data_IF_563155700134
#
_entry.id   IF_563155700134
#
_cell.length_a   1.000
_cell.length_b   1.000
_cell.length_c   1.000
_cell.angle_alpha   90.00
_cell.angle_beta   90.00
_cell.angle_gamma   90.00
#
_symmetry.space_group_name_H-M   'P 1'
#
loop_
_entity.id
_entity.type
_entity.pdbx_description
1 polymer ?
#
# COMPACT_ATOMS: atom_id res chain seq x y z
N UNK A 1 -13.19 4.13 -13.26
CA UNK A 1 -13.85 2.77 -11.93
C UNK A 1 -14.42 1.51 -12.68
N UNK A 2 -13.02 1.09 -12.69
CA UNK A 2 -13.60 -0.82 -13.50
C UNK A 2 -14.59 -0.89 -12.42
N UNK A 3 -15.40 -1.95 -12.54
CA UNK A 3 -16.11 -2.83 -12.17
C UNK A 3 -15.24 -4.19 -12.97
N UNK A 4 -15.18 -4.79 -11.49
CA UNK A 4 -14.24 -6.15 -11.63
C UNK A 4 -15.46 -6.77 -12.01
N UNK A 5 -15.27 -7.11 -13.01
CA UNK A 5 -15.66 -8.31 -14.01
C UNK A 5 -15.73 -9.44 -12.97
N UNK A 6 -16.81 -10.22 -12.65
CA UNK A 6 -16.33 -11.51 -12.23
C UNK A 6 -15.87 -12.96 -13.24
N UNK A 7 -15.18 -13.79 -12.53
CA UNK A 7 -14.72 -14.74 -13.30
C UNK A 7 -15.99 -15.03 -14.72
N UNK A 8 -15.47 -14.91 -16.01
CA UNK A 8 -15.64 -15.76 -16.84
C UNK A 8 -16.56 -16.81 -17.02
N UNK A 9 -17.47 -17.26 -17.56
CA UNK A 9 -18.27 -19.08 -17.43
C UNK A 9 -17.26 -19.84 -17.76
N UNK A 10 -16.35 -19.53 -18.73
CA UNK A 10 -14.90 -20.01 -19.22
C UNK A 10 -14.23 -20.85 -17.50
N UNK A 11 -13.60 -19.53 -17.11
CA UNK A 11 -12.90 -19.47 -15.91
C UNK A 11 -13.91 -20.35 -15.02
N UNK A 12 -15.44 -20.25 -14.74
CA UNK A 12 -15.73 -20.90 -13.89
C UNK A 12 -15.97 -22.80 -13.92
N UNK A 13 -16.39 -22.94 -15.23
CA UNK A 13 -16.53 -24.05 -16.09
C UNK A 13 -14.98 -24.95 -15.62
N UNK A 14 -13.74 -24.06 -16.28
CA UNK A 14 -12.44 -24.30 -16.00
C UNK A 14 -12.33 -24.78 -14.25
N UNK A 15 -12.58 -23.74 -13.78
CA UNK A 15 -12.09 -24.46 -11.95
C UNK A 15 -12.99 -25.53 -11.68
N UNK A 16 -14.60 -25.57 -12.18
CA UNK A 16 -15.01 -26.77 -11.45
C UNK A 16 -14.91 -27.95 -11.57
N UNK A 17 -14.02 -27.77 -13.31
CA UNK A 17 -13.63 -29.26 -14.19
C UNK A 17 -12.13 -29.48 -13.37
N UNK A 18 -11.48 -28.72 -12.68
CA UNK A 18 -10.24 -28.86 -12.12
C UNK A 18 -10.03 -29.50 -10.70
N UNK A 19 -11.17 -28.74 -10.06
CA UNK A 19 -12.08 -29.37 -8.70
C UNK A 19 -12.06 -31.14 -8.70
N UNK A 20 -13.03 -31.30 -9.48
CA UNK A 20 -13.74 -32.41 -9.64
C UNK A 20 -12.45 -33.43 -10.48
N UNK A 21 -11.49 -32.70 -11.17
CA UNK A 21 -10.53 -34.03 -11.56
C UNK A 21 -9.85 -34.16 -10.59
N UNK A 22 -9.10 -33.29 -10.17
CA UNK A 22 -8.37 -33.33 -8.81
C UNK A 22 -8.78 -34.14 -7.77
N UNK A 23 -10.03 -34.11 -6.97
CA UNK A 23 -11.19 -34.63 -6.40
C UNK A 23 -10.82 -36.25 -6.58
N UNK A 24 -11.08 -36.35 -7.99
CA UNK A 24 -11.35 -38.11 -8.47
C UNK A 24 -10.01 -38.40 -7.99
N UNK A 25 -8.74 -37.83 -8.46
CA UNK A 25 -7.72 -38.56 -8.58
C UNK A 25 -7.32 -39.03 -7.07
N UNK A 26 -7.69 -37.84 -5.74
CA UNK A 26 -6.98 -37.95 -4.91
C UNK A 26 -8.10 -38.94 -4.20
N UNK A 27 -9.43 -39.60 -4.70
CA UNK A 27 -10.02 -40.69 -4.00
C UNK A 27 -9.43 -41.76 -4.58
N UNK A 28 -8.99 -42.56 -6.02
CA UNK A 28 -7.91 -43.05 -6.51
C UNK A 28 -7.14 -43.44 -5.59
N UNK A 29 -6.08 -42.70 -5.31
CA UNK A 29 -5.24 -42.63 -4.54
C UNK A 29 -5.21 -42.77 -3.01
N UNK A 30 -6.49 -42.41 -2.47
CA UNK A 30 -6.80 -42.69 -1.34
C UNK A 30 -7.21 -44.56 -1.20
N UNK A 31 -7.60 -44.49 -2.19
CA UNK A 31 -8.04 -46.60 -2.02
C UNK A 31 -7.05 -47.46 -2.77
N UNK A 32 -5.71 -46.76 -3.34
CA UNK A 32 -4.78 -47.60 -4.05
C UNK A 32 -3.60 -47.29 -2.96
N UNK A 33 -3.92 -46.53 -1.89
CA UNK A 33 -2.91 -46.70 -0.59
C UNK A 33 -3.16 -47.40 0.40
N UNK A 34 -4.48 -48.15 0.32
CA UNK A 34 -5.43 -48.94 1.14
C UNK A 34 -6.64 -48.37 2.24
N UNK A 35 -6.35 -47.29 1.75
CA UNK A 35 -8.14 -46.41 2.19
C UNK A 35 -9.36 -47.01 1.99
N UNK A 36 -10.13 -47.19 3.01
CA UNK A 36 -11.32 -47.66 2.88
C UNK A 36 -12.42 -47.17 2.63
N UNK A 37 -13.23 -47.26 1.86
CA UNK A 37 -14.61 -46.35 1.38
C UNK A 37 -15.06 -46.57 2.73
N UNK A 38 -16.08 -45.62 3.33
CA UNK A 38 -17.05 -45.75 4.42
C UNK A 38 -16.76 -44.39 5.53
N UNK A 39 -17.80 -44.32 6.14
CA UNK A 39 -17.79 -43.42 7.66
C UNK A 39 -16.33 -43.96 7.73
N UNK A 40 -15.85 -43.33 8.60
CA UNK A 40 -14.25 -44.30 9.56
C UNK A 40 -14.57 -44.52 11.30
N UNK A 41 -14.78 -44.90 11.39
CA UNK A 41 -14.67 -45.56 13.02
C UNK A 41 -13.57 -45.67 13.75
N UNK A 42 -13.74 -46.03 15.06
CA UNK A 42 -12.49 -46.01 16.15
C UNK A 42 -11.37 -46.79 15.69
N UNK A 43 -11.50 -47.82 15.11
CA UNK A 43 -10.13 -48.88 14.36
C UNK A 43 -9.68 -48.22 12.98
N UNK A 44 -10.57 -46.92 12.55
CA UNK A 44 -9.52 -46.67 11.18
C UNK A 44 -8.32 -45.72 11.54
N UNK A 45 -8.50 -45.06 12.74
CA UNK A 45 -7.15 -44.40 12.88
C UNK A 45 -6.07 -45.51 13.80
N UNK A 46 -4.77 -45.25 13.31
CA UNK A 46 -4.07 -44.10 12.46
C UNK A 46 -3.79 -44.64 11.35
N UNK A 47 -4.22 -45.85 10.92
CA UNK A 47 -4.39 -46.29 9.25
C UNK A 47 -4.57 -45.81 8.45
N UNK A 48 -5.68 -44.95 8.59
CA UNK A 48 -6.50 -43.76 7.55
C UNK A 48 -5.32 -42.36 7.41
N UNK A 49 -4.43 -42.30 7.90
CA UNK A 49 -3.43 -41.21 7.94
C UNK A 49 -2.36 -41.28 6.62
N UNK A 50 -2.18 -42.12 6.98
CA UNK A 50 -1.00 -42.39 5.26
C UNK A 50 -2.03 -42.19 4.07
N UNK A 51 -2.72 -43.23 3.86
CA UNK A 51 -3.62 -43.23 2.74
C UNK A 51 -4.44 -41.59 2.52
N UNK A 52 -4.62 -40.84 3.26
CA UNK A 52 -5.19 -39.67 3.14
C UNK A 52 -4.01 -38.12 3.10
N UNK A 53 -3.17 -38.70 3.40
CA UNK A 53 -1.56 -37.67 3.66
C UNK A 53 -1.68 -37.94 2.09
N UNK A 54 -1.38 -39.16 1.25
CA UNK A 54 -1.21 -39.49 -0.16
C UNK A 54 -2.40 -38.57 -1.14
N UNK A 55 -3.32 -38.96 -0.57
CA UNK A 55 -4.74 -38.20 -1.16
C UNK A 55 -4.60 -37.28 -1.79
N UNK A 56 -3.95 -36.20 -0.48
CA UNK A 56 -4.25 -35.01 0.15
C UNK A 56 -2.57 -34.38 -1.11
N UNK A 57 -1.85 -35.05 -1.10
CA UNK A 57 -0.53 -34.37 -1.58
C UNK A 57 -1.01 -34.56 -3.91
N UNK A 58 -1.63 -36.06 -3.62
CA UNK A 58 -1.91 -36.10 -4.83
C UNK A 58 -3.22 -35.02 -6.00
N UNK A 59 -4.19 -34.56 -4.92
CA UNK A 59 -5.17 -33.22 -4.82
C UNK A 59 -4.29 -32.48 -5.41
N UNK A 60 -3.24 -32.05 -4.46
CA UNK A 60 -2.85 -30.62 -4.87
C UNK A 60 -1.83 -30.50 -5.72
N UNK A 61 -1.32 -31.62 -5.94
CA UNK A 61 -0.38 -31.55 -7.28
C UNK A 61 -1.04 -31.82 -8.62
N UNK A 62 -2.33 -32.01 -8.51
CA UNK A 62 -3.09 -32.00 -9.91
C UNK A 62 -3.79 -30.90 -9.90
N UNK A 63 -3.91 -30.28 -8.93
CA UNK A 63 -4.76 -29.11 -8.86
C UNK A 63 -3.85 -27.80 -9.07
N UNK A 64 -2.33 -27.73 -8.58
CA UNK A 64 -1.45 -26.95 -9.01
C UNK A 64 -0.75 -27.44 -10.40
N UNK A 65 -0.81 -28.49 -11.20
CA UNK A 65 -0.14 -28.65 -12.27
C UNK A 65 -1.05 -28.27 -13.31
N UNK A 66 -2.62 -28.57 -13.11
CA UNK A 66 -3.98 -27.80 -13.89
C UNK A 66 -3.33 -26.28 -14.07
N UNK A 67 -3.52 -25.98 -12.92
CA UNK A 67 -3.46 -24.41 -12.75
C UNK A 67 -2.52 -23.95 -13.58
N UNK A 68 -1.36 -24.27 -12.98
CA UNK A 68 0.19 -23.68 -13.66
C UNK A 68 0.09 -23.96 -15.82
N UNK A 69 -0.18 -25.39 -15.47
CA UNK A 69 -0.70 -25.30 -17.33
C UNK A 69 -1.03 -24.39 -17.52
N UNK A 70 -2.37 -24.08 -17.46
CA UNK A 70 -3.72 -23.20 -18.21
C UNK A 70 -2.49 -21.59 -18.40
N UNK A 71 -2.18 -21.12 -16.75
CA UNK A 71 -1.71 -20.21 -16.71
C UNK A 71 -0.40 -19.71 -17.88
N UNK A 72 0.39 -21.09 -17.85
CA UNK A 72 1.34 -21.50 -18.89
C UNK A 72 0.85 -20.98 -20.40
N UNK A 73 -0.20 -21.92 -20.68
CA UNK A 73 -1.07 -21.70 -21.90
C UNK A 73 -1.51 -20.28 -22.72
N UNK A 74 -2.31 -19.25 -21.53
CA UNK A 74 -2.71 -18.44 -21.66
C UNK A 74 -1.88 -16.86 -21.41
N UNK A 75 -0.40 -17.66 -21.26
CA UNK A 75 0.61 -16.72 -21.03
C UNK A 75 0.33 -15.74 -22.39
N UNK A 76 0.78 -14.63 -21.72
CA UNK A 76 1.00 -13.19 -22.77
C UNK A 76 2.53 -13.13 -23.29
N UNK A 77 3.13 -13.37 -24.47
CA UNK A 77 4.03 -13.61 -25.06
C UNK A 77 5.09 -11.89 -24.73
N UNK A 78 4.11 -10.40 -25.19
CA UNK A 78 4.64 -9.24 -24.74
C UNK A 78 4.23 -8.72 -23.35
N UNK A 79 3.52 -9.60 -22.69
CA UNK A 79 3.76 -9.30 -21.23
C UNK A 79 5.26 -9.99 -20.75
N UNK A 80 6.07 -9.15 -19.75
CA UNK A 80 6.92 -9.47 -18.61
C UNK A 80 6.50 -10.33 -17.77
N UNK A 81 7.15 -11.50 -17.38
CA UNK A 81 6.58 -12.45 -16.35
C UNK A 81 6.29 -10.95 -15.13
N UNK A 82 4.82 -10.94 -14.50
CA UNK A 82 4.78 -10.25 -13.28
C UNK A 82 5.10 -11.06 -12.04
N UNK A 83 6.31 -10.60 -11.85
CA UNK A 83 8.06 -10.75 -11.22
C UNK A 83 7.53 -11.15 -10.10
N UNK A 84 8.36 -12.67 -9.64
CA UNK A 84 8.07 -13.74 -8.87
C UNK A 84 6.83 -14.01 -8.04
N UNK A 85 5.78 -13.88 -8.98
CA UNK A 85 4.41 -14.70 -8.53
C UNK A 85 4.67 -16.43 -8.40
N UNK A 86 5.72 -16.46 -8.95
CA UNK A 86 5.80 -18.39 -9.10
C UNK A 86 6.17 -18.58 -7.41
N UNK A 87 7.08 -18.62 -6.69
CA UNK A 87 7.42 -18.83 -5.50
C UNK A 87 6.59 -18.16 -4.44
N UNK A 88 6.48 -17.71 -3.62
CA UNK A 88 5.36 -16.94 -3.09
C UNK A 88 4.30 -17.20 -3.14
N UNK A 89 3.63 -16.93 -4.37
CA UNK A 89 1.99 -17.81 -4.10
C UNK A 89 1.60 -18.78 -4.22
N UNK A 90 2.54 -20.21 -4.80
CA UNK A 90 3.18 -21.52 -5.03
C UNK A 90 2.87 -21.79 -3.31
N UNK A 91 3.80 -21.16 -2.59
CA UNK A 91 3.61 -21.69 -1.18
C UNK A 91 3.19 -21.34 -0.45
N UNK A 92 2.15 -20.30 -0.73
CA UNK A 92 1.02 -19.88 0.18
C UNK A 92 -0.20 -20.69 -0.19
N UNK A 93 -0.28 -21.04 -1.11
CA UNK A 93 -1.47 -21.74 -1.98
C UNK A 93 -1.08 -22.95 -1.66
N UNK A 94 -0.10 -23.80 -1.59
CA UNK A 94 0.38 -25.20 -0.46
C UNK A 94 0.17 -25.07 1.08
N UNK A 95 0.37 -23.58 1.66
CA UNK A 95 -0.06 -23.80 3.01
C UNK A 95 -1.54 -23.86 3.43
N UNK A 96 -2.23 -23.20 2.23
CA UNK A 96 -3.90 -23.21 2.27
C UNK A 96 -4.07 -24.90 2.20
N UNK A 97 -3.62 -24.71 1.19
CA UNK A 97 -4.49 -26.74 0.86
C UNK A 97 -3.69 -27.85 1.86
N UNK A 98 -2.72 -27.42 2.37
CA UNK A 98 -1.92 -28.00 3.58
C UNK A 98 -2.73 -28.05 4.81
N UNK A 99 -3.53 -26.61 5.14
CA UNK A 99 -4.79 -26.20 6.18
C UNK A 99 -5.83 -27.11 5.37
N UNK A 100 -6.56 -27.01 4.80
CA UNK A 100 -7.64 -27.63 4.28
C UNK A 100 -7.54 -29.39 4.26
N UNK A 101 -6.06 -29.93 4.33
CA UNK A 101 -5.98 -31.15 4.24
C UNK A 101 -6.16 -31.81 5.91
N UNK A 102 -5.47 -30.87 6.90
CA UNK A 102 -5.43 -31.14 8.03
C UNK A 102 -7.11 -30.78 8.31
N UNK A 103 -7.93 -30.10 8.17
CA UNK A 103 -9.09 -30.01 8.53
C UNK A 103 -9.97 -31.18 8.05
N UNK A 104 -9.97 -31.56 7.40
CA UNK A 104 -10.26 -32.95 6.89
C UNK A 104 -10.40 -33.81 7.29
N UNK A 105 -9.00 -34.20 8.33
CA UNK A 105 -8.25 -34.95 8.75
C UNK A 105 -9.18 -34.78 10.52
N UNK A 106 -8.90 -33.69 11.32
CA UNK A 106 -9.50 -33.38 11.72
C UNK A 106 -11.26 -33.60 11.91
N UNK A 107 -11.82 -33.06 11.32
CA UNK A 107 -13.46 -33.65 10.92
C UNK A 107 -13.37 -35.41 11.06
N UNK A 108 -12.39 -36.10 10.06
CA UNK A 108 -12.57 -37.64 10.22
C UNK A 108 -12.67 -37.93 11.59
N UNK A 109 -11.65 -37.51 12.56
CA UNK A 109 -10.96 -37.93 13.54
C UNK A 109 -12.29 -37.61 14.33
N UNK A 110 -12.73 -36.77 14.56
CA UNK A 110 -13.71 -36.22 15.39
C UNK A 110 -15.28 -36.94 14.85
N UNK A 111 -15.52 -37.15 13.61
CA UNK A 111 -16.46 -38.53 13.34
C UNK A 111 -16.33 -39.65 13.93
N UNK A 112 -15.45 -40.24 14.46
CA UNK A 112 -15.55 -41.69 15.26
C UNK A 112 -16.05 -41.32 17.29
N UNK A 113 -15.79 -39.75 17.23
CA UNK A 113 -16.21 -39.86 18.38
C UNK A 113 -17.58 -39.21 18.68
N UNK A 114 -17.93 -37.97 17.49
CA UNK A 114 -18.91 -37.41 17.86
C UNK A 114 -20.08 -37.94 16.85
N UNK A 115 -19.97 -38.38 15.69
CA UNK A 115 -20.88 -38.64 14.61
C UNK A 115 -21.00 -37.52 13.91
N UNK A 116 -22.25 -37.26 13.63
CA UNK A 116 -22.71 -36.73 12.80
C UNK A 116 -22.97 -35.14 13.52
N UNK A 117 -22.18 -34.62 14.71
CA UNK A 117 -22.10 -33.18 15.26
C UNK A 117 -20.52 -33.20 14.85
N UNK A 118 -19.63 -33.29 14.40
CA UNK A 118 -18.70 -33.06 13.87
C UNK A 118 -18.44 -32.10 12.71
N UNK A 119 -19.23 -32.48 11.60
CA UNK A 119 -19.38 -31.05 10.89
C UNK A 119 -19.62 -29.37 11.38
N UNK A 120 -20.74 -30.03 12.46
CA UNK A 120 -20.65 -28.90 12.96
C UNK A 120 -19.49 -28.08 13.85
N UNK A 121 -19.35 -28.76 14.36
CA UNK A 121 -18.20 -28.47 15.58
C UNK A 121 -16.66 -28.26 14.64
N UNK A 122 -16.70 -28.59 13.27
CA UNK A 122 -15.30 -28.35 12.64
C UNK A 122 -16.04 -27.20 11.60
N UNK A 123 -17.02 -27.14 11.23
CA UNK A 123 -17.62 -26.28 10.07
C UNK A 123 -17.91 -24.41 10.71
N UNK A 124 -18.41 -24.63 11.88
CA UNK A 124 -18.72 -23.04 12.70
C UNK A 124 -17.53 -22.57 13.00
N UNK A 125 -16.40 -22.98 13.67
CA UNK A 125 -15.02 -22.26 13.96
C UNK A 125 -14.50 -21.82 12.17
N UNK A 126 -14.70 -22.65 11.51
CA UNK A 126 -13.95 -22.33 10.05
C UNK A 126 -14.73 -20.90 9.43
N UNK A 127 -16.42 -21.11 9.43
CA UNK A 127 -17.60 -19.84 9.19
C UNK A 127 -17.00 -18.58 10.25
N UNK A 128 -16.51 -18.77 11.32
CA UNK A 128 -16.42 -17.60 12.09
C UNK A 128 -14.94 -17.19 11.71
N UNK A 129 -13.93 -18.09 11.78
CA UNK A 129 -12.77 -17.29 11.39
C UNK A 129 -12.57 -16.88 9.96
N UNK A 130 -13.63 -17.33 8.96
CA UNK A 130 -13.69 -16.78 7.01
C UNK A 130 -14.43 -15.00 7.72
N UNK A 131 -15.34 -15.03 8.34
CA UNK A 131 -16.72 -14.26 8.41
C UNK A 131 -15.78 -12.85 8.98
N UNK A 132 -14.78 -13.29 9.86
CA UNK A 132 -14.26 -12.65 10.63
C UNK A 132 -12.40 -11.50 10.19
N UNK A 133 -12.36 -12.44 9.14
CA UNK A 133 -11.05 -12.53 7.93
C UNK A 133 -11.86 -11.31 6.93
N UNK A 134 -13.07 -11.88 6.44
CA UNK A 134 -13.75 -10.99 5.56
C UNK A 134 -14.78 -9.58 6.15
N UNK A 135 -14.50 -9.61 7.49
CA UNK A 135 -15.24 -8.33 8.18
C UNK A 135 -13.71 -7.29 8.04
N UNK A 136 -12.95 -8.27 8.58
CA UNK A 136 -11.68 -7.46 8.78
C UNK A 136 -10.73 -6.21 6.95
N UNK A 137 -10.85 -7.16 6.30
CA UNK A 137 -10.75 -6.91 5.02
C UNK A 137 -11.59 -5.63 4.15
N UNK A 138 -13.03 -6.24 4.64
CA UNK A 138 -13.84 -5.23 4.52
C UNK A 138 -13.80 -3.56 5.03
N UNK A 139 -13.41 -3.69 6.42
CA UNK A 139 -12.72 -2.41 7.22
C UNK A 139 -12.07 -2.07 6.60
N UNK A 140 -10.56 -2.49 6.46
CA UNK A 140 -9.41 -2.19 5.70
C UNK A 140 -9.49 -1.58 4.44
N UNK A 141 -10.23 -1.57 3.57
CA UNK A 141 -11.10 -1.19 2.42
C UNK A 141 -12.05 0.21 2.56
N UNK A 142 -12.69 -0.28 4.19
CA UNK A 142 -13.15 1.48 4.85
C UNK A 142 -12.03 2.32 4.35
N UNK A 143 -11.32 1.80 5.36
CA UNK A 143 -10.13 3.10 5.81
C UNK A 143 -9.45 3.70 5.05
N UNK A 144 -9.08 2.82 3.74
CA UNK A 144 -8.04 2.57 2.38
C UNK A 144 -9.21 4.12 1.95
N UNK A 145 -10.50 4.09 1.48
CA UNK A 145 -11.64 4.86 0.87
C UNK A 145 -11.73 5.68 1.27
N UNK A 146 -11.82 6.35 2.64
CA UNK A 146 -11.69 7.27 4.01
C UNK A 146 -10.67 7.92 3.28
N UNK A 147 -9.28 7.35 3.82
CA UNK A 147 -8.30 8.21 2.96
C UNK A 147 -8.54 8.60 1.81
N UNK A 148 -8.19 7.91 1.57
CA UNK A 148 -8.43 7.84 -0.20
C UNK A 148 -9.19 9.51 -0.24
N UNK A 149 -10.14 9.78 0.35
CA UNK A 149 -11.69 10.94 0.30
C UNK A 149 -10.77 12.08 0.61
N UNK A 150 -10.17 11.71 2.28
CA UNK A 150 -9.54 13.15 2.75
C UNK A 150 -8.89 14.05 1.38
N UNK A 151 -7.50 12.67 0.76
CA UNK A 151 -6.88 13.30 0.06
C UNK A 151 -7.72 13.85 -0.98
N UNK A 152 -8.43 13.60 -1.10
CA UNK A 152 -9.49 13.76 -2.77
C UNK A 152 -9.62 15.50 -2.33
N UNK A 153 -9.90 15.21 -1.45
CA UNK A 153 -10.63 16.73 -0.80
C UNK A 153 -9.51 17.98 -0.61
N UNK A 154 -8.52 17.64 -0.14
CA UNK A 154 -7.28 18.71 -0.04
C UNK A 154 -6.89 18.81 -1.32
N UNK A 155 -7.05 17.51 -2.01
CA UNK A 155 -6.16 18.08 -3.49
C UNK A 155 -7.44 19.22 -4.69
N UNK A 156 -8.74 18.81 -4.13
CA UNK A 156 -9.52 19.42 -4.78
C UNK A 156 -9.87 21.24 -4.56
N UNK A 157 -9.36 20.92 -3.31
CA UNK A 157 -8.85 22.79 -2.87
C UNK A 157 -7.64 23.54 -3.22
N UNK A 158 -6.55 22.66 -3.39
CA UNK A 158 -5.62 23.18 -3.60
C UNK A 158 -5.01 21.92 -4.79
N UNK A 159 -5.32 22.86 -6.01
CA UNK A 159 -5.29 22.33 -7.14
C UNK A 159 -3.80 21.99 -7.60
N UNK A 160 -2.74 22.18 -7.37
CA UNK A 160 -1.36 21.96 -7.23
C UNK A 160 -0.86 20.69 -6.69
N UNK A 161 -1.85 20.17 -5.89
CA UNK A 161 -1.50 18.58 -5.22
C UNK A 161 -2.10 17.50 -5.49
N UNK A 162 -2.69 17.67 -6.79
CA UNK A 162 -3.32 16.51 -7.48
C UNK A 162 -2.39 15.10 -7.92
N UNK A 163 -2.28 14.24 -7.05
CA UNK A 163 -1.16 12.96 -7.28
C UNK A 163 -0.35 13.40 -6.04
N UNK A 164 -0.21 14.37 -5.32
CA UNK A 164 1.06 14.51 -4.88
C UNK A 164 1.16 13.89 -3.42
N UNK A 165 0.04 13.82 -2.46
CA UNK A 165 0.10 13.03 -1.51
C UNK A 165 0.10 11.55 -1.92
N UNK A 166 -0.10 10.54 -3.13
CA UNK A 166 0.43 9.59 -3.58
C UNK A 166 1.99 9.27 -3.91
N UNK A 167 2.66 10.07 -4.03
CA UNK A 167 3.97 10.15 -4.51
C UNK A 167 4.73 10.85 -3.41
N UNK A 168 4.39 11.76 -2.88
CA UNK A 168 5.21 11.80 -1.37
C UNK A 168 5.23 9.98 0.04
N UNK A 169 3.66 9.59 -0.22
CA UNK A 169 3.35 8.74 0.12
C UNK A 169 4.40 7.54 -0.27
N UNK A 170 4.73 7.37 -1.80
CA UNK A 170 5.48 6.50 -2.13
C UNK A 170 7.30 6.81 -1.93
N UNK A 171 7.59 7.66 -2.02
CA UNK A 171 9.03 8.52 -1.35
C UNK A 171 9.30 8.10 -0.13
N UNK A 172 8.08 8.29 0.25
CA UNK A 172 8.55 7.87 2.22
C UNK A 172 8.64 6.30 2.27
N UNK A 173 7.52 5.23 1.90
CA UNK A 173 7.92 4.23 1.39
C UNK A 173 9.54 4.01 1.01
N UNK A 174 9.73 4.39 0.00
CA UNK A 174 11.26 3.75 -0.74
C UNK A 174 12.16 4.27 0.66
N UNK A 175 11.95 5.62 1.08
CA UNK A 175 13.31 5.39 2.23
C UNK A 175 12.82 4.68 3.44
N UNK A 176 12.19 4.21 4.19
CA UNK A 176 11.41 3.69 4.48
C UNK A 176 11.98 1.80 4.57
N UNK A 177 12.07 1.44 3.25
CA UNK A 177 12.07 0.03 2.72
C UNK A 177 14.06 0.09 2.54
N UNK A 178 14.75 1.28 2.39
CA UNK A 178 15.93 1.41 2.27
C UNK A 178 16.67 1.36 3.56
N UNK A 179 15.70 1.92 4.25
CA UNK A 179 16.69 1.70 6.11
C UNK A 179 15.90 0.37 6.95
N UNK A 180 15.17 -0.37 5.92
CA UNK A 180 15.12 -1.35 6.69
C UNK A 180 14.14 -1.01 7.72
N UNK A 181 13.21 -0.19 7.51
CA UNK A 181 11.96 -0.36 8.78
C UNK A 181 11.24 -1.62 8.56
N UNK A 182 10.42 -1.76 9.64
CA UNK A 182 9.75 -2.84 10.13
C UNK A 182 7.73 -2.96 9.11
N UNK A 183 7.54 -4.07 8.51
CA UNK A 183 6.48 -4.20 7.88
C UNK A 183 5.38 -2.97 8.01
N UNK A 184 5.15 -3.20 9.73
CA UNK A 184 3.81 -2.24 10.23
C UNK A 184 4.04 -1.00 10.38
N UNK A 185 5.71 -0.60 10.15
CA UNK A 185 6.17 0.90 10.24
C UNK A 185 5.95 1.47 8.80
N UNK A 186 6.45 0.89 7.70
CA UNK A 186 6.20 0.76 6.51
C UNK A 186 5.27 1.13 5.97
N UNK A 187 3.96 0.71 6.71
CA UNK A 187 2.30 0.86 6.14
C UNK A 187 2.19 2.14 7.18
N UNK A 188 2.54 2.37 8.42
CA UNK A 188 1.86 3.91 9.02
C UNK A 188 2.54 4.71 8.21
N UNK A 189 3.80 4.47 8.05
CA UNK A 189 4.60 6.30 7.17
C UNK A 189 4.02 6.10 5.44
N UNK A 190 3.25 5.34 4.87
CA UNK A 190 2.18 5.78 3.70
C UNK A 190 1.51 6.29 4.15
N UNK A 191 0.47 6.05 5.22
CA UNK A 191 -0.27 6.73 5.45
C UNK A 191 -0.16 8.25 6.00
N UNK A 192 0.82 8.59 6.25
CA UNK A 192 1.66 9.74 7.17
C UNK A 192 2.15 10.51 6.06
N UNK A 193 2.52 9.86 4.83
CA UNK A 193 2.27 10.97 3.66
C UNK A 193 0.98 10.94 2.61
N UNK A 194 0.42 9.93 3.06
CA UNK A 194 -1.05 10.21 1.71
C UNK A 194 -1.53 11.62 3.08
N UNK A 195 -1.88 11.58 4.44
CA UNK A 195 -2.31 12.76 5.24
C UNK A 195 -1.42 13.88 5.41
N UNK A 196 -0.30 13.95 5.29
CA UNK A 196 0.75 15.08 5.71
C UNK A 196 -0.21 16.49 5.36
N UNK A 197 -0.50 16.43 4.58
CA UNK A 197 -1.19 17.74 3.92
C UNK A 197 -2.90 18.35 4.19
N UNK A 198 -3.32 17.27 5.33
CA UNK A 198 -4.49 17.26 5.18
C UNK A 198 -5.31 18.70 6.02
N UNK A 199 -4.40 19.16 6.82
CA UNK A 199 -4.80 19.75 7.64
C UNK A 199 -5.07 21.43 6.78
N UNK A 200 -4.57 21.26 5.51
CA UNK A 200 -5.04 22.35 4.45
C UNK A 200 -6.66 23.01 4.09
N UNK A 201 -7.08 21.41 4.29
CA UNK A 201 -8.43 21.60 4.77
C UNK A 201 -9.34 22.95 5.61
N UNK A 202 -8.48 23.12 6.72
CA UNK A 202 -8.30 24.68 7.78
C UNK A 202 -8.05 25.50 6.87
N UNK A 203 -6.70 26.03 5.81
CA UNK A 203 -6.90 27.10 5.05
C UNK A 203 -7.54 27.35 4.38
N UNK A 204 -7.93 29.00 4.38
CA UNK A 204 -8.70 29.97 3.32
C UNK A 204 -8.27 29.55 2.11
N UNK A 205 -9.10 28.78 1.23
CA UNK A 205 -8.80 28.75 -0.43
C UNK A 205 -8.45 29.93 -1.25
N UNK A 206 -8.53 31.16 -1.23
CA UNK A 206 -8.01 31.94 -1.39
C UNK A 206 -6.85 32.79 -1.15
N UNK A 207 -6.38 31.93 -0.03
CA UNK A 207 -4.99 32.24 0.46
C UNK A 207 -4.51 30.96 -0.30
N UNK A 208 -4.65 29.65 -0.42
CA UNK A 208 -3.64 28.53 -1.24
C UNK A 208 -3.79 28.85 -2.39
N UNK A 209 -4.71 29.22 -3.13
CA UNK A 209 -4.67 29.94 -4.78
C UNK A 209 -4.21 31.10 -4.68
N UNK A 210 -3.86 31.87 -4.22
CA UNK A 210 -3.29 32.80 -4.72
C UNK A 210 -1.59 32.66 -5.07
N UNK A 211 -1.67 33.01 -6.32
CA UNK A 211 -0.67 33.70 -7.00
C UNK A 211 0.67 34.47 -7.20
N UNK A 212 0.52 35.56 -6.13
CA UNK A 212 1.47 36.22 -5.77
C UNK A 212 1.81 36.52 -4.03
N UNK A 213 3.43 37.16 -3.66
CA UNK A 213 3.36 36.83 -2.45
C UNK A 213 2.33 36.85 -1.40
N UNK A 214 2.32 35.97 -0.54
CA UNK A 214 1.63 35.64 0.75
C UNK A 214 2.02 36.73 1.55
N UNK A 215 0.86 37.63 2.37
CA UNK A 215 1.17 38.46 3.20
C UNK A 215 1.90 37.52 5.02
N UNK A 216 2.65 38.29 5.45
CA UNK A 216 2.44 37.23 6.97
C UNK A 216 1.60 36.79 7.82
N UNK A 217 0.24 37.14 7.67
CA UNK A 217 -0.33 36.70 8.33
C UNK A 217 -1.26 35.32 7.45
N UNK A 218 -1.15 35.51 6.28
CA UNK A 218 -1.42 34.70 5.39
C UNK A 218 -0.41 33.62 5.18
N UNK A 219 0.73 33.62 5.50
CA UNK A 219 1.35 32.37 5.67
C UNK A 219 1.87 31.90 6.83
N UNK A 220 1.29 32.50 7.63
CA UNK A 220 1.29 31.94 9.13
C UNK A 220 -0.24 31.44 9.46
N UNK A 221 -1.03 31.46 8.84
CA UNK A 221 -2.35 30.66 8.59
C UNK A 221 -2.18 29.56 7.90
N UNK A 222 -0.94 30.11 6.48
CA UNK A 222 -0.41 27.86 6.12
C UNK A 222 -0.16 27.31 6.45
N UNK A 223 0.94 27.89 7.72
CA UNK A 223 1.91 27.01 9.01
C UNK A 223 1.35 26.64 9.85
N UNK A 224 0.40 26.67 9.94
CA UNK A 224 -1.08 25.64 10.87
C UNK A 224 -1.57 24.67 10.50
N UNK A 225 -1.28 24.45 8.86
CA UNK A 225 -1.66 23.04 8.61
C UNK A 225 -1.69 21.91 9.24
N UNK A 226 -0.21 21.94 9.46
CA UNK A 226 0.22 20.64 10.52
C UNK A 226 -0.01 20.36 11.75
N UNK A 227 -0.60 21.00 12.65
CA UNK A 227 -1.07 21.25 13.61
C UNK A 227 -3.08 21.34 13.14
N UNK A 228 -3.67 21.43 12.27
CA UNK A 228 -4.94 20.82 11.90
C UNK A 228 -5.18 19.90 11.10
N UNK A 229 -4.15 19.31 10.77
CA UNK A 229 -4.10 18.13 10.04
C UNK A 229 -3.42 16.82 10.93
N UNK A 230 -3.12 17.42 12.46
CA UNK A 230 -3.02 16.53 13.26
C UNK A 230 -4.63 16.18 14.32
N UNK A 231 -5.23 17.45 14.22
CA UNK A 231 -6.59 17.84 14.93
C UNK A 231 -7.58 16.91 14.33
N UNK A 232 -7.48 16.82 12.71
CA UNK A 232 -8.72 15.50 11.89
C UNK A 232 -7.93 14.95 11.62
N UNK A 233 -7.34 13.73 12.00
CA UNK A 233 -7.22 13.04 12.14
C UNK A 233 -6.38 11.60 13.20
N UNK A 234 -6.30 12.87 14.59
CA UNK A 234 -5.88 11.88 15.63
C UNK A 234 -7.02 10.58 16.50
N UNK A 235 -8.22 10.99 16.02
CA UNK A 235 -9.50 9.93 16.35
C UNK A 235 -9.08 8.66 15.48
N UNK A 236 -8.22 8.42 14.30
CA UNK A 236 -7.99 7.44 13.54
C UNK A 236 -6.97 6.38 14.06
N UNK A 237 -7.23 6.05 15.17
CA UNK A 237 -6.66 4.92 15.94
C UNK A 237 -5.21 3.58 15.53
N UNK A 238 -5.33 3.87 14.50
CA UNK A 238 -4.45 3.24 12.93
C UNK A 238 -2.91 4.14 13.11
N UNK A 239 -3.52 5.21 13.41
CA UNK A 239 -1.80 6.39 12.68
C UNK A 239 -1.20 7.16 13.89
N UNK A 240 -0.95 6.31 14.84
CA UNK A 240 -0.49 6.74 16.32
C UNK A 240 0.75 7.35 15.87
N UNK A 241 1.85 6.51 15.24
CA UNK A 241 3.12 6.77 14.96
C UNK A 241 3.13 8.15 13.90
N UNK A 242 2.06 7.71 12.63
CA UNK A 242 1.64 8.77 11.51
C UNK A 242 1.74 9.72 12.03
N UNK A 243 1.26 10.64 13.46
CA UNK A 243 0.79 11.66 13.41
C UNK A 243 1.62 12.49 14.41
N UNK A 244 2.58 11.81 14.53
CA UNK A 244 4.30 12.79 14.75
C UNK A 244 4.33 13.66 13.48
N UNK A 245 4.92 12.51 12.60
CA UNK A 245 5.43 12.31 10.90
C UNK A 245 4.01 13.88 10.68
N UNK A 246 2.97 14.17 10.43
CA UNK A 246 1.83 14.50 9.70
C UNK A 246 1.90 16.13 10.68
N UNK A 247 2.35 15.76 12.05
CA UNK A 247 2.57 17.16 12.84
C UNK A 247 3.73 18.27 12.79
N UNK A 248 4.93 17.43 12.02
CA UNK A 248 6.72 17.89 11.97
C UNK A 248 7.00 17.74 10.77
N UNK A 249 5.74 17.78 9.85
CA UNK A 249 7.51 17.55 8.83
C UNK A 249 7.56 18.56 8.11
N UNK A 250 7.53 19.52 8.58
CA UNK A 250 7.85 20.81 8.01
C UNK A 250 9.21 21.48 9.08
N UNK A 251 9.17 20.49 10.15
CA UNK A 251 10.36 20.79 11.27
C UNK A 251 11.86 20.31 9.93
N UNK A 252 13.28 21.28 10.32
CA UNK A 252 14.01 21.75 9.70
C UNK A 252 15.09 20.51 10.66
N UNK A 253 16.33 19.83 10.36
CA UNK A 253 17.49 19.64 11.15
C UNK A 253 18.01 20.67 11.69
N UNK A 254 17.78 21.97 11.51
CA UNK A 254 18.80 23.56 11.90
C UNK A 254 17.53 23.95 12.83
N UNK A 255 16.46 23.17 13.22
CA UNK A 255 15.22 24.30 14.21
C UNK A 255 14.89 25.32 13.51
N UNK A 256 15.32 24.96 12.48
CA UNK A 256 14.16 26.29 11.70
C UNK A 256 13.42 26.50 11.15
N UNK A 257 12.56 25.17 11.23
CA UNK A 257 11.42 24.95 10.73
C UNK A 257 9.96 25.01 11.80
N UNK A 258 8.74 24.54 11.75
CA UNK A 258 7.79 25.20 12.27
C UNK A 258 6.73 23.59 12.29
N UNK A 259 5.55 23.44 13.31
CA UNK A 259 5.45 24.29 14.00
C UNK A 259 6.28 24.52 15.23
N UNK A 260 7.27 23.90 15.64
CA UNK A 260 7.76 23.65 17.30
C UNK A 260 8.94 24.33 17.08
N UNK A 261 9.98 24.25 16.21
CA UNK A 261 11.30 24.46 15.89
C UNK A 261 12.26 23.50 16.44
N UNK A 262 12.09 22.07 15.93
CA UNK A 262 12.78 20.83 16.88
C UNK A 262 13.97 20.68 15.54
N UNK A 263 14.70 20.56 16.30
CA UNK A 263 16.20 20.38 15.65
C UNK A 263 16.67 18.79 16.01
N UNK A 264 17.52 18.57 15.06
CA UNK A 264 18.33 17.03 15.10
C UNK A 264 17.27 15.72 15.31
N UNK A 265 17.59 15.10 16.09
CA UNK A 265 16.96 14.08 16.57
C UNK A 265 15.36 14.43 17.38
N UNK A 266 15.59 15.44 18.25
CA UNK A 266 14.15 16.16 18.44
C UNK A 266 12.95 15.74 17.51
N UNK A 267 13.25 15.91 16.10
CA UNK A 267 11.91 15.73 14.96
C UNK A 267 11.92 14.07 14.67
N UNK A 268 10.80 13.59 15.04
CA UNK A 268 10.21 12.29 14.62
C UNK A 268 10.84 11.64 13.39
N UNK A 269 10.80 10.79 13.20
CA UNK A 269 11.92 9.88 12.45
C UNK A 269 10.60 10.11 10.90
N UNK A 270 9.04 9.79 11.20
CA UNK A 270 8.42 10.00 10.13
C UNK A 270 8.49 11.33 9.22
N UNK A 271 8.60 12.21 9.95
CA UNK A 271 8.38 13.78 9.74
C UNK A 271 9.91 13.95 8.80
N UNK A 272 10.86 13.62 9.85
CA UNK A 272 12.49 13.76 8.79
C UNK A 272 12.37 12.91 7.45
N UNK A 273 11.52 11.81 7.43
CA UNK A 273 11.47 11.19 6.21
C UNK A 273 10.21 11.78 4.88
N UNK A 274 9.46 12.27 5.84
CA UNK A 274 8.38 13.07 4.95
C UNK A 274 9.11 14.68 4.27
N UNK A 275 9.51 15.39 5.17
CA UNK A 275 10.21 16.41 4.41
C UNK A 275 11.10 16.20 3.34
N UNK A 276 11.85 15.15 3.27
CA UNK A 276 12.68 14.55 2.39
C UNK A 276 11.88 14.37 0.66
N UNK A 277 11.05 13.72 1.15
CA UNK A 277 10.09 13.16 0.02
C UNK A 277 9.18 14.30 -0.46
N UNK A 278 8.71 14.90 0.29
CA UNK A 278 7.44 15.98 0.37
C UNK A 278 8.68 16.86 -0.96
N UNK A 279 9.43 17.61 -0.21
CA UNK A 279 10.42 18.51 -1.21
C UNK A 279 10.61 17.78 -2.44
N UNK A 280 11.09 16.76 -2.30
CA UNK A 280 11.67 16.18 -3.84
C UNK A 280 10.56 16.36 -4.71
N UNK A 281 8.97 15.47 -4.47
CA UNK A 281 8.04 15.71 -4.94
C UNK A 281 7.72 17.03 -5.54
N UNK A 282 7.60 17.93 -4.58
CA UNK A 282 7.18 19.12 -4.47
C UNK A 282 8.56 19.63 -5.90
N UNK A 283 9.70 19.60 -6.17
CA UNK A 283 10.44 19.98 -7.20
C UNK A 283 10.37 19.28 -8.26
N UNK A 284 10.30 18.53 -8.42
CA UNK A 284 9.87 17.21 -9.44
C UNK A 284 8.33 17.43 -10.61
N UNK A 285 7.40 18.12 -9.72
CA UNK A 285 5.93 18.14 -9.94
C UNK A 285 5.85 19.36 -10.56
N UNK A 286 4.74 19.90 -11.71
CA UNK A 286 4.41 21.07 -12.07
C UNK A 286 3.69 21.85 -11.17
N UNK A 287 4.28 23.02 -10.88
CA UNK A 287 3.23 24.37 -10.38
C UNK A 287 3.16 25.61 -11.31
N UNK A 288 1.95 25.96 -10.75
CA UNK A 288 1.51 27.31 -11.74
C UNK A 288 2.42 28.27 -12.39
N UNK A 289 2.92 28.59 -11.49
CA UNK A 289 4.82 29.62 -11.66
C UNK A 289 6.03 28.77 -11.60
N UNK A 290 5.99 27.35 -11.83
CA UNK A 290 7.14 26.81 -12.21
C UNK A 290 7.41 25.55 -12.65
N UNK A 291 7.58 25.10 -13.96
CA UNK A 291 7.84 23.83 -14.28
C UNK A 291 8.70 22.76 -13.52
N UNK A 292 8.33 21.76 -13.66
CA UNK A 292 9.09 20.90 -12.91
C UNK A 292 10.47 20.04 -13.29
N UNK A 293 11.37 20.37 -12.41
CA UNK A 293 13.02 20.02 -12.44
C UNK A 293 13.17 18.94 -12.53
N UNK A 294 14.60 18.90 -13.72
CA UNK A 294 14.80 17.41 -13.57
C UNK A 294 14.97 16.09 -12.35
N UNK A 295 14.76 15.09 -12.36
CA UNK A 295 14.91 14.19 -11.25
C UNK A 295 16.81 14.34 -10.77
N UNK A 296 17.27 14.39 -11.64
CA UNK A 296 19.01 14.49 -10.95
C UNK A 296 19.17 16.18 -10.48
N UNK A 297 18.53 17.53 -10.98
CA UNK A 297 18.68 18.46 -10.42
C UNK A 297 17.87 18.54 -9.37
N UNK A 298 16.82 18.08 -8.86
CA UNK A 298 16.13 17.65 -7.10
C UNK A 298 16.77 16.89 -6.76
N UNK A 299 17.68 15.74 -6.59
CA UNK A 299 18.91 15.45 -6.46
C UNK A 299 19.87 15.81 -5.83
N UNK A 300 20.88 17.07 -6.68
CA UNK A 300 21.44 17.83 -6.42
C UNK A 300 21.27 19.18 -5.08
N UNK A 301 19.81 19.30 -5.38
CA UNK A 301 19.19 19.82 -4.25
C UNK A 301 18.99 19.72 -3.02
N UNK A 302 18.37 18.63 -3.16
CA UNK A 302 18.38 17.43 -1.71
C UNK A 302 20.11 17.32 -1.04
N UNK A 303 20.64 17.20 -1.56
CA UNK A 303 22.14 17.00 -1.41
C UNK A 303 22.65 18.20 -0.65
N UNK A 304 22.60 19.29 -1.55
CA UNK A 304 22.89 20.47 -0.88
C UNK A 304 22.34 21.34 0.35
N UNK A 305 21.27 20.91 0.80
CA UNK A 305 20.57 20.80 2.36
C UNK A 305 20.64 19.93 3.06
N UNK A 306 20.96 18.62 2.86
CA UNK A 306 21.47 17.63 3.74
C UNK A 306 22.54 18.50 4.68
N UNK A 307 22.02 17.68 6.06
CA UNK A 307 22.46 18.77 7.32
C UNK A 307 22.09 19.92 7.62
N UNK A 308 21.30 20.51 7.00
CA UNK A 308 20.94 21.82 7.31
C UNK A 308 18.97 21.84 7.36
N UNK A 309 18.53 21.47 6.45
CA UNK A 309 16.97 21.34 6.01
C UNK A 309 16.58 20.23 6.19
N UNK A 310 17.21 18.81 5.48
CA UNK A 310 16.80 17.21 5.61
C UNK A 310 17.99 16.81 6.34
N UNK A 311 17.46 15.43 7.00
CA UNK A 311 18.73 14.26 7.63
C UNK A 311 19.38 13.49 6.27
N UNK A 312 20.65 13.79 6.56
CA UNK A 312 21.55 13.10 5.48
C UNK A 312 21.29 11.72 5.36
N UNK A 313 20.98 10.81 6.75
CA UNK A 313 20.65 9.98 6.62
C UNK A 313 19.55 9.62 5.21
N UNK A 314 18.89 10.24 5.78
CA UNK A 314 17.02 9.41 4.90
C UNK A 314 17.66 10.60 3.71
N UNK A 315 17.95 11.35 3.08
CA UNK A 315 18.39 12.00 1.77
C UNK A 315 19.17 10.56 1.02
N UNK A 316 20.53 10.45 1.60
CA UNK A 316 21.14 9.39 1.37
C UNK A 316 20.18 7.71 0.64
N UNK A 317 19.53 7.32 1.68
CA UNK A 317 18.59 6.36 1.56
C UNK A 317 17.71 6.60 0.57
N UNK A 318 16.75 7.49 0.52
CA UNK A 318 16.12 8.37 -0.99
C UNK A 318 16.45 8.35 -2.14
N UNK A 319 18.05 8.92 -2.29
CA UNK A 319 18.91 8.46 -3.79
C UNK A 319 19.33 7.45 -4.10
N UNK A 320 19.25 6.41 -2.87
CA UNK A 320 19.65 5.02 -3.47
C UNK A 320 18.72 4.33 -3.71
N UNK A 321 17.42 4.31 -2.97
CA UNK A 321 16.22 4.23 -3.16
C UNK A 321 15.69 4.68 -5.24
N UNK A 322 15.56 5.88 -5.31
CA UNK A 322 15.45 6.52 -6.60
C UNK A 322 16.70 6.03 -7.71
N UNK A 323 17.59 5.72 -7.51
CA UNK A 323 18.55 4.85 -8.39
C UNK A 323 18.06 3.27 -9.14
N UNK A 324 17.38 2.53 -7.90
CA UNK A 324 17.09 1.05 -8.57
C UNK A 324 15.41 1.27 -8.62
N UNK A 325 14.76 1.89 -8.33
CA UNK A 325 13.16 2.22 -8.67
C UNK A 325 12.59 3.10 -9.46
N UNK A 326 13.38 4.25 -9.61
CA UNK A 326 13.23 5.42 -10.44
C UNK A 326 12.05 6.02 -9.78
N UNK A 327 11.49 7.24 -10.58
CA UNK A 327 11.02 8.26 -9.96
C UNK A 327 9.62 8.16 -10.86
N UNK A 328 8.25 8.47 -10.63
CA UNK A 328 6.92 8.26 -11.65
C UNK A 328 7.01 9.81 -12.38
N UNK A 329 7.12 10.14 -13.53
CA UNK A 329 6.90 11.31 -13.95
C UNK A 329 5.31 11.48 -13.75
N UNK A 330 4.85 13.01 -13.14
CA UNK A 330 3.74 13.31 -12.81
C UNK A 330 3.13 13.59 -14.64
N UNK A 331 1.88 13.08 -14.55
CA UNK A 331 0.97 13.07 -15.86
C UNK A 331 0.84 14.53 -15.95
N UNK A 332 0.94 15.05 -17.13
CA UNK A 332 0.07 16.29 -17.44
C UNK A 332 -0.72 16.72 -17.05
N UNK A 333 -1.19 17.65 -16.50
CA UNK A 333 -2.68 18.26 -16.20
C UNK A 333 -3.77 18.02 -17.23
N UNK A 334 -4.33 17.40 -17.14
CA UNK A 334 -5.24 16.97 -18.35
C UNK A 334 -5.99 18.37 -18.27
N UNK A 335 -5.71 19.15 -19.29
CA UNK A 335 -6.30 20.76 -19.14
C UNK A 335 -7.75 20.45 -19.84
N UNK A 336 -8.65 20.39 -18.75
CA UNK A 336 -9.69 20.49 -19.24
C UNK A 336 -10.16 21.67 -20.39
N UNK A 337 -10.37 21.20 -21.93
CA UNK A 337 -10.55 22.31 -22.96
C UNK A 337 -11.61 23.58 -22.08
N UNK A 338 -10.88 24.53 -22.39
CA UNK A 338 -12.35 25.83 -22.62
C UNK A 338 -12.46 27.12 -21.54
N UNK A 339 -11.54 26.63 -20.31
CA UNK A 339 -11.74 27.64 -19.25
C UNK A 339 -11.09 28.46 -18.03
N UNK A 340 -9.82 28.26 -18.88
CA UNK A 340 -8.39 29.00 -18.48
C UNK A 340 -8.08 30.10 -19.18
N UNK A 341 -8.02 31.26 -17.82
CA UNK A 341 -7.41 32.70 -18.80
C UNK A 341 -5.51 32.57 -19.22
N UNK A 342 -5.08 32.48 -20.42
CA UNK A 342 -3.79 32.58 -20.74
C UNK A 342 -3.30 33.81 -20.21
N UNK A 343 -2.10 33.56 -19.14
CA UNK A 343 -1.74 34.01 -18.34
C UNK A 343 -0.20 34.31 -19.12
N UNK A 344 0.43 35.02 -19.81
CA UNK A 344 1.65 35.02 -20.45
C UNK A 344 3.01 35.30 -19.41
N UNK A 345 4.13 34.32 -19.33
CA UNK A 345 4.98 34.56 -18.51
C UNK A 345 5.75 35.64 -19.09
N UNK A 346 5.70 36.81 -17.74
CA UNK A 346 6.85 37.85 -17.59
C UNK A 346 7.88 37.66 -17.31
N UNK A 347 8.98 37.33 -17.46
CA UNK A 347 10.73 37.38 -16.68
C UNK A 347 10.62 37.54 -15.53
N UNK A 348 11.05 37.15 -14.61
CA UNK A 348 11.93 37.17 -13.25
C UNK A 348 12.90 35.69 -12.98
N UNK A 349 14.04 35.58 -14.12
CA UNK A 349 15.10 35.09 -13.22
C UNK A 349 15.61 35.78 -12.47
N UNK A 350 15.90 35.20 -11.50
CA UNK A 350 16.68 35.85 -10.23
C UNK A 350 17.53 34.54 -9.58
N UNK A 351 18.56 34.30 -10.60
CA UNK A 351 19.48 32.57 -9.70
C UNK A 351 19.95 32.90 -8.19
N UNK A 352 19.69 33.86 -7.51
CA UNK A 352 21.00 34.30 -6.11
C UNK A 352 19.60 33.63 -4.73
N UNK A 353 18.44 33.88 -5.22
CA UNK A 353 17.39 33.73 -3.51
C UNK A 353 17.52 32.35 -3.27
N UNK A 354 17.68 32.34 -1.93
CA UNK A 354 17.87 31.16 -1.34
C UNK A 354 16.10 30.35 -1.14
N UNK A 355 16.02 29.33 -1.38
CA UNK A 355 15.32 28.24 -1.36
C UNK A 355 14.72 28.54 -0.11
N UNK A 356 13.74 28.96 0.29
CA UNK A 356 12.85 29.51 1.87
C UNK A 356 11.23 28.02 1.50
N UNK A 357 11.12 27.09 2.79
CA UNK A 357 10.44 26.33 2.67
C UNK A 357 9.40 26.41 2.15
N UNK A 358 8.97 27.99 1.56
CA UNK A 358 8.02 28.66 1.27
C UNK A 358 7.81 27.81 0.12
N UNK A 359 8.98 27.31 -1.09
CA UNK A 359 8.37 27.09 -2.19
C UNK A 359 7.86 25.47 -2.48
N UNK A 360 7.42 25.08 -0.80
CA UNK A 360 6.97 23.35 -0.86
C UNK A 360 5.64 23.65 -0.58
N UNK A 361 5.05 25.01 -0.64
CA UNK A 361 3.84 24.94 -0.51
C UNK A 361 2.95 25.25 -1.90
#
# INVERSE_FOLDING_TARGET
>A
MGLRRGPSILQRVFNTSMYALSAYLAGRAFIALGGHVGLPDENSFPDIIAPFAGAALIHVAANHGLLSGVLWLTRDPDRPPAGSLGVGLSARLLLSDLGYAAYGLLMAALWTVVGFAAPLLTLIPLFVARWAIAQFAEQQKAYEATVGALCQAVETKDFYTRGHSDRVSRGSVMIAREISMRSERVEAIRYAGMLHDVGKLGVPTKVLQKTGKLTEEEYAAIQLHPMRGLDIVREIGFLDEALAGIMHHHERIDGRGYPMGLAGDEIPEFARVLAVADAFDSMTSNRSYRGARQVADAIEELRKWSGTQFDPAFVDAFVAALKREGWPRPEPPVLASDDLPVVTAQDHDDPGAPLRVIDSL
#
